data_IF_393339083293
#
_entry.id   IF_393339083293
#
_cell.length_a   1.000
_cell.length_b   1.000
_cell.length_c   1.000
_cell.angle_alpha   90.00
_cell.angle_beta   90.00
_cell.angle_gamma   90.00
#
_symmetry.space_group_name_H-M   'P 1'
#
loop_
_entity.id
_entity.type
_entity.pdbx_description
1 polymer ?
#
# COMPACT_ATOMS: atom_id res chain seq x y z
N UNK A 1 -34.14 2.53 8.32
CA UNK A 1 -33.70 2.38 7.11
C UNK A 1 -31.62 1.81 7.52
N UNK A 2 -31.34 1.17 7.09
CA UNK A 2 -30.13 0.36 7.05
C UNK A 2 -28.47 1.44 6.28
N UNK A 3 -28.54 2.28 7.02
CA UNK A 3 -27.23 3.26 6.49
C UNK A 3 -26.12 2.70 6.17
N UNK A 4 -25.93 1.63 4.80
CA UNK A 4 -24.50 1.33 4.22
C UNK A 4 -23.64 2.34 4.20
N UNK A 5 -22.49 2.67 4.54
CA UNK A 5 -21.69 3.43 4.75
C UNK A 5 -21.03 2.77 3.35
N UNK A 6 -20.48 3.93 2.55
CA UNK A 6 -19.71 3.69 1.22
C UNK A 6 -18.68 3.28 1.86
N UNK A 7 -17.92 1.68 2.06
CA UNK A 7 -16.59 0.98 1.88
C UNK A 7 -15.42 2.46 1.54
N UNK A 8 -14.32 2.63 2.34
CA UNK A 8 -12.95 3.38 1.94
C UNK A 8 -12.31 2.97 0.71
N UNK A 9 -12.05 1.22 0.77
CA UNK A 9 -11.60 0.93 -0.43
C UNK A 9 -11.93 -0.70 -1.09
N UNK A 10 -11.95 -1.43 -1.62
CA UNK A 10 -12.10 -2.46 -2.12
C UNK A 10 -10.98 -3.36 -2.26
N UNK A 11 -11.03 -4.61 -2.38
CA UNK A 11 -9.98 -5.88 -1.90
C UNK A 11 -10.61 -7.15 -2.53
N UNK A 12 -9.20 -7.37 -3.43
CA UNK A 12 -9.37 -8.48 -3.75
C UNK A 12 -8.13 -9.60 -3.62
N UNK A 13 -8.65 -10.87 -3.19
CA UNK A 13 -7.69 -12.09 -2.79
C UNK A 13 -7.13 -12.62 -4.08
N UNK A 14 -5.96 -12.85 -4.03
CA UNK A 14 -5.49 -14.26 -4.82
C UNK A 14 -4.71 -15.05 -4.26
N UNK A 15 -5.28 -16.79 -3.81
CA UNK A 15 -4.59 -17.16 -3.19
C UNK A 15 -3.87 -18.04 -4.11
N UNK A 16 -2.71 -18.73 -3.52
CA UNK A 16 -2.14 -20.24 -3.87
C UNK A 16 -0.89 -19.35 -5.00
N UNK A 17 -0.33 -18.12 -4.77
CA UNK A 17 0.37 -18.01 -5.85
C UNK A 17 1.82 -17.73 -5.27
N UNK A 18 3.15 -18.23 -6.02
CA UNK A 18 3.99 -18.47 -5.76
C UNK A 18 4.70 -16.84 -5.65
N UNK A 19 6.07 -16.74 -4.60
CA UNK A 19 6.87 -15.56 -4.74
C UNK A 19 7.34 -15.17 -5.54
N UNK A 20 7.93 -16.34 -6.69
CA UNK A 20 8.41 -15.72 -8.01
C UNK A 20 7.47 -15.54 -8.85
N UNK A 21 6.29 -15.64 -8.69
CA UNK A 21 5.50 -15.23 -9.48
C UNK A 21 4.67 -14.15 -9.19
N UNK A 22 4.48 -13.54 -7.93
CA UNK A 22 4.41 -12.13 -7.47
C UNK A 22 5.45 -11.41 -7.67
N UNK A 23 6.80 -11.95 -8.19
CA UNK A 23 7.75 -10.90 -8.27
C UNK A 23 7.84 -10.69 -9.71
N UNK A 24 7.37 -11.70 -10.34
CA UNK A 24 7.38 -11.72 -12.28
C UNK A 24 6.41 -10.11 -12.79
N UNK A 25 5.34 -10.56 -11.59
CA UNK A 25 4.09 -9.60 -11.57
C UNK A 25 4.20 -8.24 -11.49
N UNK A 26 5.09 -7.96 -10.47
CA UNK A 26 5.34 -6.60 -10.05
C UNK A 26 6.04 -5.58 -11.07
N UNK A 27 7.16 -6.69 -11.44
CA UNK A 27 7.76 -6.40 -12.50
C UNK A 27 7.31 -5.52 -13.93
N UNK A 28 6.15 -6.75 -14.35
CA UNK A 28 4.87 -6.76 -15.87
C UNK A 28 3.88 -4.93 -15.28
N UNK A 29 3.82 -5.47 -14.28
CA UNK A 29 2.66 -4.09 -13.77
C UNK A 29 3.42 -2.85 -13.89
N UNK A 30 4.28 -2.29 -13.54
CA UNK A 30 5.42 -1.31 -13.57
C UNK A 30 4.70 -0.24 -12.15
N UNK A 31 5.44 0.64 -12.20
CA UNK A 31 5.11 1.93 -11.00
C UNK A 31 3.75 2.49 -10.94
N UNK A 32 3.42 2.70 -12.46
CA UNK A 32 2.29 3.91 -12.47
C UNK A 32 1.21 2.84 -11.63
N UNK A 33 0.64 2.93 -11.15
CA UNK A 33 -0.54 1.87 -10.81
C UNK A 33 -1.61 2.64 -9.61
N UNK A 34 -2.71 2.98 -9.76
CA UNK A 34 -3.79 3.12 -8.44
C UNK A 34 -4.07 2.15 -7.64
N UNK A 35 -3.68 0.96 -8.08
CA UNK A 35 -3.92 0.04 -6.76
C UNK A 35 -2.81 -0.10 -6.05
N UNK A 36 -2.97 -0.61 -4.89
CA UNK A 36 -1.83 -1.20 -3.83
C UNK A 36 -1.72 -2.76 -3.73
N UNK A 37 -0.63 -3.68 -3.94
CA UNK A 37 -0.94 -5.02 -4.03
C UNK A 37 0.33 -5.08 -2.73
N UNK A 38 0.26 -6.08 -2.15
CA UNK A 38 0.51 -6.60 -0.87
C UNK A 38 0.50 -8.37 -1.53
N UNK A 39 1.57 -9.46 -0.50
CA UNK A 39 2.46 -10.26 -0.70
C UNK A 39 2.46 -11.02 0.29
N UNK A 40 1.87 -12.01 1.08
CA UNK A 40 2.54 -12.66 2.30
C UNK A 40 1.86 -14.11 2.28
N UNK A 41 2.95 -15.26 1.82
CA UNK A 41 2.28 -16.15 2.19
C UNK A 41 2.01 -17.43 1.30
N UNK A 42 1.78 -17.08 -0.01
CA UNK A 42 1.29 -17.61 -0.92
C UNK A 42 -0.21 -16.99 -1.44
N UNK A 43 -0.33 -15.40 -0.58
CA UNK A 43 -1.41 -14.65 -0.98
C UNK A 43 -1.12 -13.09 -1.44
N UNK A 44 -1.69 -12.70 -2.77
CA UNK A 44 -1.63 -11.90 -3.01
C UNK A 44 -3.10 -10.80 -2.70
N UNK A 45 -3.08 -9.54 -2.44
CA UNK A 45 -3.93 -9.08 -2.01
C UNK A 45 -3.83 -7.40 -3.10
N UNK A 46 -5.16 -7.65 -3.62
CA UNK A 46 -5.22 -6.19 -4.34
C UNK A 46 -5.75 -5.23 -3.49
N UNK A 47 -5.58 -4.19 -3.49
CA UNK A 47 -6.41 -3.12 -2.47
C UNK A 47 -6.36 -1.49 -3.61
N UNK A 48 -7.71 -1.26 -4.03
CA UNK A 48 -8.46 0.09 -4.48
C UNK A 48 -9.02 0.61 -3.22
N UNK A 49 -7.90 1.66 -3.04
CA UNK A 49 -8.36 2.70 -2.34
C UNK A 49 -9.29 4.06 -2.94
N UNK A 50 -10.30 4.21 -1.87
CA UNK A 50 -11.31 5.06 -2.32
C UNK A 50 -10.69 6.57 -1.48
N UNK A 51 -11.65 7.75 -1.95
CA UNK A 51 -11.62 9.04 -1.44
C UNK A 51 -11.54 8.87 0.34
N UNK A 52 -12.11 8.12 0.54
CA UNK A 52 -12.58 7.80 2.39
C UNK A 52 -10.98 7.91 2.87
N UNK A 53 -10.27 6.54 2.40
CA UNK A 53 -8.83 5.95 2.38
C UNK A 53 -7.94 6.78 2.14
N UNK A 54 -8.19 7.82 1.14
CA UNK A 54 -6.46 8.92 0.85
C UNK A 54 -6.83 10.24 1.36
N UNK A 55 -8.32 10.75 1.73
CA UNK A 55 -8.30 11.66 2.76
C UNK A 55 -7.35 11.14 4.25
N UNK A 56 -7.67 10.00 4.59
CA UNK A 56 -7.64 9.50 5.71
C UNK A 56 -5.73 9.79 5.79
N UNK A 57 -5.52 9.19 4.95
CA UNK A 57 -3.80 8.61 4.57
C UNK A 57 -2.96 10.45 4.40
N UNK A 58 -3.78 10.90 3.65
CA UNK A 58 -3.32 12.47 3.39
C UNK A 58 -3.29 12.91 5.07
N UNK A 59 -4.11 13.05 6.09
CA UNK A 59 -4.58 13.65 7.10
C UNK A 59 -2.86 13.06 8.40
N UNK A 60 -2.73 11.84 8.07
CA UNK A 60 -1.94 11.40 8.83
C UNK A 60 -0.55 11.47 8.38
N UNK A 61 -0.09 11.82 6.98
CA UNK A 61 1.43 11.88 6.11
C UNK A 61 1.44 13.24 6.59
N UNK A 62 0.36 14.44 6.62
CA UNK A 62 0.94 15.70 7.04
C UNK A 62 0.93 15.84 8.70
N UNK A 63 0.47 15.40 9.40
CA UNK A 63 0.86 15.17 10.87
C UNK A 63 2.07 14.42 10.85
N UNK A 64 2.54 13.24 10.60
CA UNK A 64 4.13 12.99 10.62
C UNK A 64 4.78 13.72 10.41
N UNK A 65 4.57 14.64 8.90
CA UNK A 65 5.68 15.84 8.22
C UNK A 65 5.96 16.73 9.21
N UNK A 66 4.45 17.24 9.83
CA UNK A 66 4.97 18.45 10.85
C UNK A 66 5.68 18.08 11.75
N UNK A 67 5.68 16.81 12.48
CA UNK A 67 6.40 16.46 13.80
C UNK A 67 7.46 16.26 13.64
N UNK A 68 7.78 16.06 12.46
CA UNK A 68 9.14 15.09 11.82
C UNK A 68 10.01 16.57 11.54
N UNK A 69 9.39 18.10 10.96
CA UNK A 69 9.53 19.62 11.10
C UNK A 69 9.99 19.91 12.75
N UNK A 70 9.29 19.83 13.47
CA UNK A 70 9.01 20.48 14.97
C UNK A 70 10.29 19.86 15.82
N UNK A 71 10.79 18.57 15.44
CA UNK A 71 11.69 17.51 16.16
C UNK A 71 12.84 17.89 15.11
N UNK A 72 12.98 18.56 14.05
CA UNK A 72 14.08 18.38 13.37
C UNK A 72 15.06 17.68 12.69
N UNK A 73 13.95 16.21 12.47
CA UNK A 73 14.03 15.11 12.12
C UNK A 73 14.07 15.23 10.37
N UNK A 74 15.33 14.54 9.67
CA UNK A 74 15.32 14.53 8.62
C UNK A 74 14.60 13.23 8.46
N UNK A 75 14.06 13.22 7.01
CA UNK A 75 12.61 12.57 6.40
C UNK A 75 12.75 12.53 4.80
N UNK A 76 12.93 11.69 4.04
CA UNK A 76 12.78 11.54 2.77
C UNK A 76 11.45 10.92 2.58
N UNK A 77 10.60 11.30 1.64
CA UNK A 77 9.08 11.03 0.69
C UNK A 77 9.62 10.04 -0.36
N UNK A 78 9.14 8.34 -0.13
CA UNK A 78 8.82 8.03 -1.12
C UNK A 78 7.82 6.95 -1.63
N UNK A 79 6.65 6.96 -2.12
CA UNK A 79 5.59 7.20 -2.03
C UNK A 79 5.06 5.70 -2.96
N UNK A 80 6.10 5.58 -3.86
CA UNK A 80 6.18 4.59 -5.14
C UNK A 80 6.98 3.30 -4.50
N UNK A 81 7.26 3.13 -3.51
CA UNK A 81 8.17 2.21 -3.28
C UNK A 81 7.31 0.51 -3.01
N UNK A 82 7.48 -0.39 -3.74
CA UNK A 82 7.32 -1.87 -2.93
C UNK A 82 8.21 -2.52 -2.26
N UNK A 83 8.25 -1.90 -0.93
CA UNK A 83 9.29 -2.58 0.22
C UNK A 83 8.96 -4.96 -0.06
N UNK A 84 9.93 -5.58 -0.28
CA UNK A 84 10.29 -6.73 -0.03
C UNK A 84 10.83 -7.32 0.14
N UNK A 85 10.49 -8.39 0.85
CA UNK A 85 11.73 -9.00 1.96
C UNK A 85 11.74 -10.71 1.69
N UNK A 86 12.47 -10.54 0.18
CA UNK A 86 13.52 -12.52 -0.13
C UNK A 86 12.93 -13.52 0.86
N UNK A 87 13.35 -13.27 1.83
CA UNK A 87 13.62 -14.42 2.81
C UNK A 87 12.29 -14.40 3.62
N UNK A 88 11.31 -13.10 3.20
CA UNK A 88 10.50 -13.94 4.60
C UNK A 88 9.28 -13.80 3.54
N UNK A 89 9.53 -14.22 2.40
CA UNK A 89 8.44 -13.77 1.00
C UNK A 89 7.21 -13.17 1.36
N UNK A 90 7.82 -11.89 1.65
CA UNK A 90 6.52 -10.63 1.90
C UNK A 90 6.81 -9.59 1.33
N UNK A 91 6.00 -8.50 0.66
CA UNK A 91 5.75 -7.92 -0.50
C UNK A 91 4.67 -6.81 -0.03
N UNK A 92 4.87 -5.62 0.04
CA UNK A 92 3.83 -4.66 0.55
C UNK A 92 4.34 -2.83 -0.42
N UNK A 93 3.41 -2.33 -0.50
CA UNK A 93 3.06 -1.14 -0.96
C UNK A 93 2.87 0.27 0.24
N UNK A 94 3.61 1.17 0.70
CA UNK A 94 2.73 2.13 1.51
C UNK A 94 1.99 2.61 1.47
N UNK A 95 0.45 3.12 2.39
CA UNK A 95 -0.29 3.92 1.68
C UNK A 95 0.37 5.21 1.12
N UNK A 96 1.52 5.94 1.76
CA UNK A 96 1.91 7.42 2.23
C UNK A 96 3.83 7.02 2.02
N UNK A 97 4.21 8.35 1.74
CA UNK A 97 5.93 8.31 0.94
C UNK A 97 6.27 8.86 1.91
#
# INVERSE_FOLDING_TARGET
>A
MVTTATPAETRVLLENISWQTFKTMLVEMGSERANRISYHQGNIEIMTPQKPHENANRLIEVFVGVLCEEFGLEVDRVGSLTLTRDDLEYGAEPDSG
#
